data_IF_100068434120
#
_entry.id   IF_100068434120
#
_cell.length_a   1.000
_cell.length_b   1.000
_cell.length_c   1.000
_cell.angle_alpha   90.00
_cell.angle_beta   90.00
_cell.angle_gamma   90.00
#
_symmetry.space_group_name_H-M   'P 1'
#
loop_
_entity.id
_entity.type
_entity.pdbx_description
1 polymer ?
#
# COMPACT_ATOMS: atom_id res chain seq x y z
N UNK A 1 12.48 -18.10 10.69
CA UNK A 1 11.56 -18.40 9.67
C UNK A 1 11.17 -19.71 8.84
N UNK A 2 12.37 -21.02 9.46
CA UNK A 2 11.91 -22.40 9.36
C UNK A 2 10.59 -23.13 9.68
N UNK A 3 10.37 -24.09 9.21
CA UNK A 3 9.47 -24.60 9.35
C UNK A 3 7.66 -23.79 8.77
N UNK A 4 7.93 -22.84 8.15
CA UNK A 4 6.55 -22.12 7.80
C UNK A 4 6.13 -23.14 6.38
N UNK A 5 6.69 -23.14 5.25
CA UNK A 5 6.50 -23.90 4.05
C UNK A 5 8.15 -24.70 3.87
N UNK A 6 8.46 -25.70 4.79
CA UNK A 6 9.88 -26.31 4.15
C UNK A 6 10.82 -26.51 2.64
N UNK A 7 9.24 -27.15 1.83
CA UNK A 7 9.90 -27.43 0.57
C UNK A 7 9.32 -26.38 -0.34
N UNK A 8 9.13 -25.50 0.08
CA UNK A 8 9.05 -23.90 -0.42
C UNK A 8 10.25 -23.05 -0.17
N UNK A 9 10.87 -23.02 1.05
CA UNK A 9 11.91 -22.39 1.69
C UNK A 9 12.54 -22.75 3.08
N UNK A 10 13.29 -23.36 3.14
CA UNK A 10 14.22 -24.20 4.31
C UNK A 10 15.25 -23.12 4.79
N UNK A 11 15.20 -21.84 5.92
CA UNK A 11 16.16 -21.25 6.29
C UNK A 11 15.54 -20.48 7.17
N UNK A 12 16.67 -19.09 7.99
CA UNK A 12 16.64 -18.17 9.04
C UNK A 12 17.50 -17.26 8.58
N UNK A 13 17.19 -16.28 8.97
CA UNK A 13 17.34 -14.89 8.86
C UNK A 13 18.62 -15.05 10.33
N UNK A 14 20.03 -13.92 10.90
CA UNK A 14 20.69 -13.70 11.53
C UNK A 14 21.49 -12.70 11.27
N UNK A 15 21.63 -11.88 12.71
CA UNK A 15 22.51 -10.99 12.79
C UNK A 15 23.84 -11.35 13.15
N UNK A 16 25.24 -11.06 12.38
CA UNK A 16 25.98 -11.60 12.72
C UNK A 16 26.35 -10.60 13.35
N UNK A 17 27.53 -10.51 14.69
CA UNK A 17 28.55 -9.98 15.24
C UNK A 17 30.06 -9.66 14.68
N UNK A 18 29.97 -10.00 13.86
CA UNK A 18 31.60 -10.35 13.70
C UNK A 18 31.68 -10.62 12.04
N UNK A 19 32.40 -10.64 11.23
CA UNK A 19 32.81 -10.77 9.90
C UNK A 19 33.14 -12.13 9.87
N UNK A 20 34.06 -12.63 10.26
CA UNK A 20 34.08 -13.89 10.92
C UNK A 20 33.41 -15.13 11.00
N UNK A 21 31.70 -14.83 11.74
CA UNK A 21 31.30 -15.51 11.53
C UNK A 21 30.61 -15.89 9.94
N UNK A 22 30.58 -15.12 9.11
CA UNK A 22 29.85 -15.13 7.67
C UNK A 22 30.99 -15.86 7.38
N UNK A 23 32.48 -16.36 7.39
CA UNK A 23 32.88 -17.69 6.63
C UNK A 23 32.87 -18.95 7.78
N UNK A 24 32.55 -18.41 8.76
CA UNK A 24 32.10 -19.79 9.49
C UNK A 24 30.70 -20.22 8.93
N UNK A 25 29.99 -19.65 8.69
CA UNK A 25 28.63 -20.15 8.26
C UNK A 25 28.47 -20.47 6.46
N UNK A 26 30.08 -19.67 5.84
CA UNK A 26 30.22 -20.38 4.64
C UNK A 26 30.51 -21.36 4.18
N UNK A 27 31.53 -21.91 5.19
CA UNK A 27 31.93 -22.93 5.07
C UNK A 27 31.51 -24.29 5.92
N UNK A 28 30.28 -24.01 6.31
CA UNK A 28 29.10 -24.77 6.96
C UNK A 28 28.83 -25.91 6.03
N UNK A 29 29.02 -27.27 6.01
CA UNK A 29 27.95 -28.60 5.05
C UNK A 29 26.89 -28.36 5.11
N UNK A 30 26.21 -27.71 6.10
CA UNK A 30 24.53 -27.89 5.98
C UNK A 30 24.18 -26.16 5.69
N UNK A 31 25.10 -25.35 5.30
CA UNK A 31 24.33 -23.82 4.70
C UNK A 31 24.30 -24.02 2.77
N UNK A 32 23.02 -24.07 2.78
CA UNK A 32 23.54 -24.12 0.74
C UNK A 32 23.70 -22.77 0.01
N UNK A 33 23.26 -21.95 0.60
CA UNK A 33 23.68 -20.21 0.58
C UNK A 33 23.31 -19.25 1.50
N UNK A 34 24.21 -18.23 1.49
CA UNK A 34 23.56 -17.22 2.27
C UNK A 34 23.51 -16.12 1.18
N UNK A 35 22.60 -15.26 1.55
CA UNK A 35 21.95 -13.91 0.95
C UNK A 35 22.16 -12.81 2.13
N UNK A 36 22.47 -12.11 1.61
CA UNK A 36 22.43 -10.41 2.78
C UNK A 36 20.36 -10.01 2.60
N UNK A 37 20.28 -10.00 3.92
CA UNK A 37 18.90 -9.44 4.23
C UNK A 37 18.94 -7.76 3.81
N UNK A 38 18.46 -7.32 2.68
CA UNK A 38 18.19 -6.28 2.20
C UNK A 38 17.13 -5.30 2.91
N UNK A 39 16.95 -4.39 3.03
CA UNK A 39 16.17 -3.44 3.13
C UNK A 39 15.00 -2.78 1.98
N UNK A 40 13.74 -3.35 2.57
CA UNK A 40 12.55 -3.41 1.15
C UNK A 40 11.64 -1.71 1.18
N UNK A 41 11.73 -1.14 0.09
CA UNK A 41 10.35 0.17 0.68
C UNK A 41 9.44 0.28 -0.10
N UNK A 42 8.22 0.24 0.81
CA UNK A 42 6.85 0.31 -0.21
C UNK A 42 6.94 1.67 -1.74
N UNK A 43 6.72 1.06 -2.43
CA UNK A 43 6.48 1.99 -3.38
C UNK A 43 5.84 3.59 -3.25
N UNK A 44 5.86 4.33 -3.56
CA UNK A 44 5.42 5.71 -2.79
C UNK A 44 3.75 5.99 -3.50
N UNK A 45 3.14 6.14 -2.39
CA UNK A 45 1.65 6.72 -2.89
C UNK A 45 1.32 7.84 -2.91
N UNK A 46 0.67 7.76 -3.66
CA UNK A 46 0.00 9.63 -3.86
C UNK A 46 -0.87 10.10 -2.63
N UNK A 47 -0.96 11.70 -2.82
CA UNK A 47 -1.77 11.85 -1.26
C UNK A 47 -2.97 11.39 -1.38
N UNK A 48 -3.77 11.78 0.22
CA UNK A 48 -5.21 10.93 0.51
C UNK A 48 -6.58 11.59 0.05
N UNK A 49 -7.01 11.20 -0.43
CA UNK A 49 -8.69 11.68 -0.66
C UNK A 49 -9.59 11.09 0.16
N UNK A 50 -10.03 11.93 0.90
CA UNK A 50 -10.94 11.60 2.07
C UNK A 50 -12.08 12.23 1.45
N UNK A 51 -13.47 11.58 1.55
CA UNK A 51 -14.84 11.92 0.67
C UNK A 51 -15.68 12.29 1.63
N UNK A 52 -15.99 13.53 1.94
CA UNK A 52 -16.66 13.47 3.39
C UNK A 52 -18.40 13.56 3.00
N UNK A 53 -18.57 13.60 1.73
CA UNK A 53 -20.10 12.97 0.95
C UNK A 53 -20.11 12.01 -0.05
N UNK A 54 -21.55 11.12 -0.01
CA UNK A 54 -21.53 10.45 -1.32
C UNK A 54 -21.49 11.20 -2.64
N UNK A 55 -20.06 10.63 -3.50
CA UNK A 55 -20.22 11.08 -4.97
C UNK A 55 -21.37 10.28 -5.77
N UNK A 56 -21.94 11.63 -6.70
CA UNK A 56 -23.12 11.21 -7.23
C UNK A 56 -23.28 10.46 -8.34
N UNK A 57 -22.42 9.17 -8.06
CA UNK A 57 -21.67 8.58 -8.96
C UNK A 57 -22.19 6.60 -7.92
N UNK A 58 -22.90 5.79 -9.45
CA UNK A 58 -23.18 4.04 -8.58
C UNK A 58 -21.41 3.78 -9.03
N UNK A 59 -21.31 2.41 -8.15
CA UNK A 59 -20.14 1.86 -8.46
C UNK A 59 -20.31 1.24 -9.77
N UNK A 60 -21.28 0.84 -10.54
CA UNK A 60 -21.13 0.67 -11.99
C UNK A 60 -20.79 1.46 -12.82
N UNK A 61 -20.66 2.55 -12.57
CA UNK A 61 -20.42 4.18 -13.27
C UNK A 61 -18.34 4.19 -13.01
N UNK A 62 -18.37 3.50 -12.08
CA UNK A 62 -16.75 3.92 -11.31
C UNK A 62 -15.63 4.10 -13.43
N UNK A 63 -14.97 4.99 -13.37
CA UNK A 63 -14.11 4.31 -14.57
C UNK A 63 -13.45 3.54 -14.85
N UNK A 64 -12.06 3.17 -13.65
CA UNK A 64 -11.45 2.04 -13.48
C UNK A 64 -12.48 1.12 -13.84
N UNK A 65 -13.16 0.47 -13.29
CA UNK A 65 -14.17 -0.76 -13.37
C UNK A 65 -14.62 -1.00 -14.78
N UNK A 66 -15.44 0.20 -15.38
CA UNK A 66 -15.77 0.17 -16.43
C UNK A 66 -14.15 -0.05 -18.01
N UNK A 67 -13.67 0.72 -17.20
CA UNK A 67 -12.02 0.08 -18.61
C UNK A 67 -12.17 -1.00 -18.52
N UNK A 68 -11.54 -1.30 -17.14
CA UNK A 68 -11.42 -3.11 -16.83
C UNK A 68 -12.24 -3.83 -17.00
N UNK A 69 -13.89 -3.64 -17.22
CA UNK A 69 -14.83 -4.25 -17.17
C UNK A 69 -15.21 -5.05 -16.49
N UNK A 70 -15.01 -5.01 -15.18
CA UNK A 70 -15.17 -5.51 -13.99
C UNK A 70 -16.57 -5.46 -13.85
N UNK A 71 -17.65 -4.14 -14.27
CA UNK A 71 -18.73 -4.28 -14.07
C UNK A 71 -19.08 -5.03 -14.84
N UNK A 72 -18.93 -5.73 -16.07
CA UNK A 72 -19.56 -6.85 -16.73
C UNK A 72 -19.45 -8.37 -15.93
N UNK A 73 -18.47 -8.29 -15.08
CA UNK A 73 -18.02 -9.45 -14.41
C UNK A 73 -19.41 -9.83 -13.38
N UNK A 74 -19.28 -8.56 -12.30
CA UNK A 74 -20.37 -8.20 -11.38
C UNK A 74 -21.59 -8.28 -11.78
N UNK A 75 -22.15 -7.87 -13.31
CA UNK A 75 -23.28 -8.39 -13.42
C UNK A 75 -23.91 -10.01 -13.87
N UNK A 76 -22.26 -10.43 -14.12
CA UNK A 76 -22.47 -11.88 -13.91
C UNK A 76 -22.87 -12.59 -12.45
N UNK A 77 -22.95 -11.56 -11.13
CA UNK A 77 -22.37 -12.04 -10.31
C UNK A 77 -21.09 -12.65 -9.57
N UNK A 78 -20.38 -12.49 -10.52
CA UNK A 78 -19.06 -12.88 -9.84
C UNK A 78 -18.67 -11.73 -8.63
N UNK A 79 -18.56 -12.17 -7.62
CA UNK A 79 -18.21 -10.74 -6.54
C UNK A 79 -16.90 -11.39 -5.81
N UNK A 80 -16.23 -12.86 -6.44
CA UNK A 80 -15.43 -13.42 -5.51
C UNK A 80 -15.54 -14.09 -4.55
N UNK A 81 -17.00 -14.22 -3.78
CA UNK A 81 -17.16 -15.32 -3.21
C UNK A 81 -16.66 -16.60 -2.94
N UNK A 82 -15.93 -16.93 -2.14
CA UNK A 82 -15.08 -18.09 -1.17
C UNK A 82 -13.65 -17.81 -1.87
N UNK A 83 -13.15 -16.98 -2.22
CA UNK A 83 -11.43 -16.70 -2.69
C UNK A 83 -10.93 -15.73 -1.42
N UNK A 84 -10.07 -16.46 -1.25
CA UNK A 84 -9.02 -15.68 -0.07
C UNK A 84 -7.94 -15.29 -0.52
N UNK A 85 -7.71 -13.81 -0.38
CA UNK A 85 -6.99 -12.61 -1.08
C UNK A 85 -5.74 -12.40 0.67
N UNK A 86 -4.68 -12.51 0.31
CA UNK A 86 -3.64 -12.20 1.35
C UNK A 86 -3.01 -10.67 0.92
N UNK A 87 -3.22 -9.64 1.46
CA UNK A 87 -2.32 -8.26 1.29
C UNK A 87 -1.29 -7.90 2.03
N UNK A 88 -0.13 -8.13 1.60
CA UNK A 88 1.43 -7.69 1.93
C UNK A 88 1.38 -6.43 1.90
N UNK A 89 1.02 -5.08 3.29
CA UNK A 89 1.04 -3.70 3.37
C UNK A 89 1.50 -2.96 3.74
N UNK A 90 1.21 -1.93 4.16
CA UNK A 90 1.71 -1.03 5.69
C UNK A 90 0.62 -1.14 6.67
N UNK A 91 -0.43 -1.84 6.15
CA UNK A 91 -2.04 -2.19 7.14
C UNK A 91 -2.80 -1.88 6.43
N UNK A 92 -4.05 -2.03 7.24
CA UNK A 92 -5.65 -1.60 7.32
C UNK A 92 -6.26 -0.95 8.57
N UNK A 93 -7.24 -0.10 8.28
CA UNK A 93 -7.95 -0.21 9.39
C UNK A 93 -9.06 -0.79 8.86
N UNK A 94 -9.31 -2.01 9.95
CA UNK A 94 -10.27 -3.31 10.28
C UNK A 94 -11.34 -2.43 10.56
N UNK A 95 -11.59 -1.61 11.13
CA UNK A 95 -13.29 -0.73 11.28
C UNK A 95 -13.79 -0.03 10.20
N UNK A 96 -12.93 0.04 9.13
CA UNK A 96 -13.46 0.61 7.97
C UNK A 96 -15.29 0.50 7.53
N UNK A 97 -16.26 0.97 7.87
CA UNK A 97 -17.23 0.54 7.49
C UNK A 97 -17.25 -0.64 5.74
N UNK A 98 -16.60 0.04 4.52
CA UNK A 98 -16.40 -0.96 3.64
C UNK A 98 -15.95 -1.95 3.84
N UNK A 99 -14.94 -2.08 4.50
CA UNK A 99 -14.11 -3.90 5.19
C UNK A 99 -14.91 -4.40 6.65
N UNK A 100 -15.87 -4.10 6.61
CA UNK A 100 -16.61 -5.03 7.56
C UNK A 100 -16.06 -5.08 8.94
N UNK A 101 -15.87 -3.60 9.30
CA UNK A 101 -15.68 -3.40 10.70
C UNK A 101 -15.32 -4.31 11.75
N UNK A 102 -14.01 -4.49 11.35
CA UNK A 102 -13.38 -5.80 12.37
C UNK A 102 -12.24 -6.83 11.53
N UNK A 103 -11.53 -7.72 12.70
CA UNK A 103 -10.66 -8.33 12.41
C UNK A 103 -10.78 -9.76 12.77
N UNK A 104 -10.43 -10.74 11.92
CA UNK A 104 -10.33 -11.97 12.82
C UNK A 104 -11.93 -12.94 12.22
N UNK A 105 -12.03 -14.57 12.51
CA UNK A 105 -12.59 -15.00 12.09
C UNK A 105 -14.57 -14.53 12.01
N UNK A 106 -14.98 -14.53 11.02
CA UNK A 106 -16.06 -14.29 10.70
C UNK A 106 -16.22 -12.60 10.13
N UNK A 107 -14.97 -11.76 10.46
CA UNK A 107 -15.26 -10.65 9.63
C UNK A 107 -15.02 -10.82 7.91
N UNK A 108 -14.52 -9.46 6.90
CA UNK A 108 -14.26 -9.84 6.06
C UNK A 108 -12.70 -9.85 5.81
N UNK A 109 -12.01 -9.21 6.82
CA UNK A 109 -10.32 -9.26 6.91
C UNK A 109 -10.12 -10.37 7.89
N UNK A 110 -10.51 -11.47 7.95
CA UNK A 110 -10.29 -12.59 8.44
C UNK A 110 -9.29 -13.20 9.33
N UNK A 111 -8.30 -12.85 8.52
CA UNK A 111 -6.45 -13.74 8.95
C UNK A 111 -5.48 -12.43 9.01
N UNK A 112 -4.10 -12.66 9.30
CA UNK A 112 -3.28 -12.30 9.37
C UNK A 112 -2.24 -12.04 10.12
N UNK A 113 -0.81 -11.07 10.11
CA UNK A 113 0.04 -11.73 11.26
C UNK A 113 0.94 -10.03 10.51
N UNK A 114 1.46 -9.31 12.17
CA UNK A 114 2.55 -8.50 12.00
C UNK A 114 3.53 -8.86 11.50
N UNK A 115 4.39 -8.33 11.07
CA UNK A 115 5.80 -8.41 10.17
C UNK A 115 6.25 -7.58 10.48
N UNK A 116 6.01 -6.23 10.59
CA UNK A 116 6.92 -4.74 10.87
C UNK A 116 7.73 -4.64 12.07
N UNK A 117 9.15 -4.85 11.41
CA UNK A 117 9.70 -4.75 12.77
C UNK A 117 9.20 -3.23 13.58
N UNK A 118 9.50 -3.27 14.74
CA UNK A 118 9.76 -2.37 15.71
C UNK A 118 11.27 -2.03 16.66
N UNK A 119 11.71 -0.88 16.27
CA UNK A 119 12.86 -1.01 17.11
C UNK A 119 12.68 -0.57 18.62
N UNK A 120 12.06 -1.46 19.30
CA UNK A 120 11.84 -1.13 20.49
C UNK A 120 12.99 -2.24 21.12
N UNK A 121 14.41 -1.86 21.29
CA UNK A 121 15.55 -2.50 21.65
C UNK A 121 15.15 -2.86 23.49
N UNK A 122 13.88 -3.64 23.38
CA UNK A 122 13.66 -3.80 25.22
C UNK A 122 12.77 -5.04 24.50
N UNK A 123 13.49 -6.47 24.89
CA UNK A 123 13.13 -7.45 25.77
C UNK A 123 13.55 -8.54 25.37
N UNK A 124 15.00 -8.95 25.98
CA UNK A 124 15.15 -10.43 25.71
C UNK A 124 13.72 -12.03 26.43
N UNK A 125 13.78 -12.27 25.75
CA UNK A 125 13.19 -13.99 26.11
C UNK A 125 12.76 -14.03 24.79
N UNK A 126 13.28 -15.44 24.71
CA UNK A 126 12.91 -16.44 23.87
C UNK A 126 11.93 -17.23 24.36
N UNK A 127 10.50 -16.75 24.28
CA UNK A 127 9.54 -18.13 24.49
C UNK A 127 8.69 -17.83 22.66
N UNK A 128 8.58 -18.81 22.16
CA UNK A 128 6.80 -18.93 20.92
C UNK A 128 6.01 -18.94 21.84
N UNK A 129 4.98 -17.94 21.59
CA UNK A 129 4.04 -17.44 22.17
C UNK A 129 3.37 -17.30 20.14
N UNK A 130 2.50 -17.92 19.58
CA UNK A 130 1.98 -17.90 18.30
C UNK A 130 0.38 -17.84 18.64
N UNK A 131 -0.18 -17.34 19.80
CA UNK A 131 -1.33 -16.61 20.25
C UNK A 131 -1.67 -15.92 20.90
N UNK A 132 -1.10 -14.63 21.07
CA UNK A 132 -1.75 -13.12 21.39
C UNK A 132 -1.26 -12.18 21.16
N UNK A 133 -0.45 -11.69 20.20
CA UNK A 133 -0.46 -10.24 19.64
C UNK A 133 -1.33 -10.52 18.51
N UNK A 134 -2.93 -10.21 18.78
CA UNK A 134 -3.45 -9.64 17.76
C UNK A 134 -2.97 -8.86 16.87
N UNK A 135 -3.49 -8.73 16.07
CA UNK A 135 -3.08 -7.28 14.58
C UNK A 135 -4.12 -6.35 15.50
N UNK A 136 -3.40 -5.88 16.83
CA UNK A 136 -4.24 -4.80 16.79
C UNK A 136 -4.39 -3.39 16.17
N UNK A 137 -4.78 -3.40 14.99
CA UNK A 137 -4.92 -1.93 14.90
C UNK A 137 -6.07 -0.92 15.59
N UNK A 138 -4.96 -0.16 16.57
CA UNK A 138 -5.61 0.67 17.08
C UNK A 138 -7.45 1.13 17.26
N UNK A 139 -7.85 0.15 17.87
CA UNK A 139 -9.55 0.29 18.35
C UNK A 139 -9.46 -0.12 19.83
N UNK A 140 -9.25 1.07 20.35
CA UNK A 140 -9.96 1.53 21.62
C UNK A 140 -10.20 0.32 22.35
N UNK A 141 -9.05 -0.18 23.12
CA UNK A 141 -9.42 -1.39 24.56
C UNK A 141 -8.96 -0.84 25.50
N UNK A 142 -9.70 -1.09 27.29
CA UNK A 142 -9.96 -0.27 27.84
C UNK A 142 -8.81 -0.57 28.70
N UNK A 143 -7.57 0.39 28.49
CA UNK A 143 -6.63 0.84 29.37
C UNK A 143 -6.02 2.01 29.64
N UNK A 144 -7.01 3.04 29.18
CA UNK A 144 -7.15 4.54 29.21
C UNK A 144 -7.62 4.73 30.52
N UNK A 145 -7.17 3.99 31.70
CA UNK A 145 -7.20 4.85 33.07
C UNK A 145 -5.69 4.45 33.92
N UNK A 146 -4.67 5.29 33.60
CA UNK A 146 -3.59 5.54 34.03
C UNK A 146 -2.39 6.81 32.85
N UNK A 147 -2.71 7.61 32.85
CA UNK A 147 -1.83 8.87 32.71
C UNK A 147 -2.48 9.83 32.46
N UNK A 148 -3.12 10.20 33.22
CA UNK A 148 -3.68 11.85 33.01
C UNK A 148 -2.28 12.98 33.14
N UNK A 149 -1.16 12.84 32.51
CA UNK A 149 -0.41 13.37 33.07
C UNK A 149 0.83 13.43 31.57
N UNK A 150 0.62 13.81 30.26
CA UNK A 150 1.40 14.37 29.55
C UNK A 150 0.66 15.43 28.30
N UNK A 151 0.85 16.37 28.69
CA UNK A 151 0.12 17.57 27.84
C UNK A 151 1.13 17.53 26.34
N UNK A 152 0.86 17.64 25.13
CA UNK A 152 1.54 17.95 24.01
C UNK A 152 2.71 17.16 23.28
N UNK A 153 1.29 16.12 22.98
CA UNK A 153 2.66 15.85 21.55
C UNK A 153 0.89 15.62 20.47
N UNK A 154 1.45 16.32 19.74
CA UNK A 154 0.04 16.37 18.44
C UNK A 154 0.81 15.27 17.72
N UNK A 155 -0.30 13.90 17.80
CA UNK A 155 -0.10 12.38 17.50
C UNK A 155 -0.87 12.88 16.58
N UNK A 156 0.19 12.81 15.28
CA UNK A 156 -0.21 12.81 13.48
C UNK A 156 -0.58 11.39 13.77
N UNK A 157 -1.85 11.02 13.82
CA UNK A 157 -2.44 9.96 13.07
C UNK A 157 -1.79 9.44 12.08
N UNK A 158 -1.09 8.26 11.75
CA UNK A 158 -0.10 8.34 10.68
C UNK A 158 -1.45 7.54 10.02
N UNK A 159 -1.43 7.99 8.83
CA UNK A 159 -3.30 7.44 8.20
C UNK A 159 -2.64 6.00 7.42
N UNK A 160 -3.08 5.24 7.68
CA UNK A 160 -2.41 4.05 6.68
C UNK A 160 -3.24 4.23 5.52
N UNK A 161 -2.78 4.48 4.52
CA UNK A 161 -3.43 3.98 2.78
C UNK A 161 -3.49 2.27 2.59
N UNK A 162 -4.85 1.95 2.19
CA UNK A 162 -5.05 0.60 1.63
C UNK A 162 -5.47 0.25 0.90
N UNK A 163 -4.39 -0.46 0.17
CA UNK A 163 -5.29 -1.46 -1.76
C UNK A 163 -6.17 -2.89 -1.39
N UNK A 164 -6.63 -2.97 0.00
CA UNK A 164 -7.55 -3.26 0.21
C UNK A 164 -9.32 -2.62 0.14
N UNK A 165 -9.26 -1.86 -0.16
CA UNK A 165 -10.24 -1.05 -0.73
C UNK A 165 -10.68 -1.25 -2.10
N UNK A 166 -9.83 -1.08 -3.07
CA UNK A 166 -9.86 -0.97 -4.34
C UNK A 166 -10.00 -3.03 -4.68
N UNK A 167 -9.28 -3.80 -3.86
CA UNK A 167 -9.12 -5.33 -3.61
C UNK A 167 -11.24 -5.42 -3.58
N UNK A 168 -11.69 -5.00 -2.41
CA UNK A 168 -12.77 -5.43 -1.83
C UNK A 168 -13.86 -4.73 -0.90
N UNK A 169 -13.48 -3.68 -0.86
CA UNK A 169 -14.61 -2.77 -0.68
C UNK A 169 -15.88 -2.52 -0.14
N UNK A 170 -16.93 -3.11 0.44
CA UNK A 170 -18.05 -3.43 0.00
C UNK A 170 -18.89 -1.82 0.00
N UNK A 171 -19.78 -1.13 -1.24
CA UNK A 171 -20.19 0.07 -1.61
C UNK A 171 -21.12 0.13 -0.20
N UNK A 172 -20.74 1.36 0.68
CA UNK A 172 -21.22 1.86 1.70
C UNK A 172 -22.08 3.21 1.37
N UNK A 173 -22.48 3.61 -0.02
CA UNK A 173 -23.05 4.61 -0.25
C UNK A 173 -21.97 5.60 -0.91
N UNK A 174 -21.16 5.90 -1.25
CA UNK A 174 -20.32 6.67 -1.75
C UNK A 174 -20.01 6.44 -3.17
N UNK A 175 -20.43 5.27 -3.88
CA UNK A 175 -20.27 5.21 -5.30
C UNK A 175 -19.07 4.40 -5.36
N UNK A 176 -18.52 3.81 -4.73
CA UNK A 176 -17.40 3.10 -5.25
C UNK A 176 -17.65 1.66 -4.01
N UNK A 177 -16.81 0.38 -5.18
CA UNK A 177 -16.93 -0.98 -4.37
C UNK A 177 -15.69 -1.63 -5.03
N UNK A 178 -15.34 -2.53 -4.51
CA UNK A 178 -14.16 -2.82 -4.71
C UNK A 178 -13.88 -4.08 -6.02
N UNK A 179 -12.81 -4.77 -6.46
CA UNK A 179 -12.96 -5.66 -7.64
C UNK A 179 -13.54 -6.88 -6.96
N UNK A 180 -13.50 -7.17 -6.09
CA UNK A 180 -14.04 -8.69 -5.45
C UNK A 180 -14.63 -8.52 -4.01
N UNK A 181 -15.56 -7.55 -3.61
CA UNK A 181 -16.11 -7.16 -2.85
C UNK A 181 -16.77 -8.40 -1.52
N UNK A 182 -16.97 -9.79 -2.25
CA UNK A 182 -17.14 -11.20 -1.87
C UNK A 182 -15.97 -11.80 -0.96
N UNK A 183 -15.07 -11.48 -1.53
CA UNK A 183 -14.08 -12.34 -1.19
C UNK A 183 -13.17 -12.08 0.52
N UNK A 184 -12.99 -13.11 1.45
CA UNK A 184 -12.72 -12.91 2.49
C UNK A 184 -10.40 -12.26 2.39
N UNK A 185 -10.16 -11.37 3.08
CA UNK A 185 -9.01 -10.67 3.07
C UNK A 185 -8.20 -11.40 3.87
N UNK A 186 -7.02 -11.36 3.88
CA UNK A 186 -6.20 -11.91 5.20
C UNK A 186 -4.81 -10.00 4.91
N UNK A 187 -4.69 -9.89 5.71
CA UNK A 187 -3.46 -8.72 6.37
C UNK A 187 -2.26 -9.26 6.90
N UNK A 188 -1.06 -8.73 5.98
CA UNK A 188 0.13 -9.23 6.81
C UNK A 188 0.83 -7.68 6.79
N UNK A 189 0.63 -7.38 7.70
CA UNK A 189 1.15 -6.01 8.44
C UNK A 189 3.15 -5.79 7.90
N UNK A 190 3.54 -5.04 6.95
CA UNK A 190 4.64 -4.79 6.71
C UNK A 190 5.28 -3.23 6.95
N UNK A 191 6.36 -3.13 7.99
CA UNK A 191 6.12 -1.58 7.96
C UNK A 191 6.68 -0.79 7.34
N UNK A 192 6.56 0.43 7.04
CA UNK A 192 6.79 0.94 5.98
C UNK A 192 6.29 2.45 7.06
N UNK A 193 7.69 3.15 7.38
CA UNK A 193 7.79 4.77 7.83
C UNK A 193 9.57 5.22 7.58
N UNK A 194 9.48 6.47 7.52
CA UNK A 194 10.43 7.46 7.20
C UNK A 194 11.79 7.06 7.90
N UNK A 195 11.73 5.93 9.00
CA UNK A 195 13.09 4.90 9.70
C UNK A 195 12.50 3.56 9.48
N UNK A 196 11.53 3.14 9.09
CA UNK A 196 10.72 2.05 8.86
C UNK A 196 10.75 0.86 7.96
N UNK A 197 12.03 0.75 7.60
CA UNK A 197 12.18 -0.15 6.13
C UNK A 197 12.22 -1.49 6.30
N UNK A 198 10.90 -1.85 5.83
CA UNK A 198 11.16 -3.55 6.24
C UNK A 198 11.79 -4.59 5.65
N UNK A 199 12.52 -5.72 5.62
CA UNK A 199 13.61 -6.47 5.34
C UNK A 199 12.81 -7.44 4.24
N UNK A 200 13.54 -8.09 3.46
CA UNK A 200 13.59 -9.07 2.39
C UNK A 200 12.85 -10.42 2.96
N UNK A 201 13.48 -10.37 4.08
CA UNK A 201 13.54 -11.51 5.10
C UNK A 201 12.05 -11.83 5.70
N UNK A 202 11.73 -10.68 6.31
CA UNK A 202 10.22 -10.31 6.21
C UNK A 202 8.76 -10.35 5.50
N UNK A 203 9.28 -10.17 4.45
CA UNK A 203 8.60 -10.43 3.44
C UNK A 203 8.82 -12.09 2.74
N UNK A 204 9.44 -12.74 2.96
CA UNK A 204 9.44 -14.02 2.66
C UNK A 204 8.71 -14.45 3.89
N UNK A 205 8.89 -14.21 4.60
CA UNK A 205 8.20 -14.73 6.08
C UNK A 205 6.55 -14.46 5.57
N UNK A 206 6.31 -13.01 5.41
CA UNK A 206 4.93 -12.96 5.22
C UNK A 206 4.26 -13.68 3.94
N UNK A 207 4.92 -14.21 2.98
CA UNK A 207 4.40 -14.49 1.83
C UNK A 207 4.43 -16.29 2.10
N UNK A 208 4.87 -17.03 2.90
CA UNK A 208 4.82 -18.48 3.41
C UNK A 208 4.17 -18.23 4.42
N UNK A 209 3.46 -17.13 5.29
CA UNK A 209 2.43 -17.73 6.31
C UNK A 209 1.29 -17.43 5.12
N UNK A 210 0.99 -16.39 4.86
CA UNK A 210 -0.31 -16.21 3.98
C UNK A 210 -0.82 -16.84 2.69
N UNK A 211 0.52 -18.15 2.33
CA UNK A 211 -0.30 -18.96 1.94
C UNK A 211 -0.13 -20.25 2.99
N UNK A 212 0.62 -20.70 4.10
CA UNK A 212 0.04 -21.61 5.09
C UNK A 212 -1.34 -21.40 5.77
N UNK A 213 -2.01 -19.84 5.61
CA UNK A 213 -3.06 -19.06 6.04
C UNK A 213 -4.29 -19.76 5.17
N UNK A 214 -3.80 -20.23 3.55
CA UNK A 214 -4.65 -20.54 3.35
C UNK A 214 -5.41 -19.80 1.84
N UNK A 215 -3.87 -18.74 1.71
CA UNK A 215 -4.89 -17.51 0.69
C UNK A 215 -4.14 -18.46 -0.99
N UNK A 216 -5.57 -18.05 -2.02
CA UNK A 216 -6.00 -18.21 -2.83
C UNK A 216 -4.35 -17.66 -3.49
N UNK A 217 -4.47 -15.90 -3.58
CA UNK A 217 -3.95 -15.17 -4.32
C UNK A 217 -2.95 -14.19 -2.65
N UNK A 218 -2.13 -13.76 -3.34
CA UNK A 218 -1.08 -12.90 -2.55
C UNK A 218 -0.57 -11.51 -3.42
N UNK A 219 -1.29 -10.64 -3.11
CA UNK A 219 -0.73 -9.19 -3.33
C UNK A 219 -0.29 -8.60 -2.67
N UNK A 220 0.97 -7.65 -2.93
CA UNK A 220 2.44 -7.35 -2.00
C UNK A 220 2.08 -6.00 -3.20
N UNK A 221 2.14 -5.02 -2.84
CA UNK A 221 2.32 -3.39 -3.43
C UNK A 221 3.77 -2.89 -2.74
N UNK A 222 4.86 -3.74 -3.00
CA UNK A 222 5.87 -3.60 -2.59
C UNK A 222 6.69 -4.21 -3.91
N UNK A 223 7.83 -2.73 -3.30
CA UNK A 223 9.18 -3.18 -4.56
C UNK A 223 10.58 -2.43 -4.02
N UNK A 224 11.53 -3.30 -4.30
CA UNK A 224 12.49 -2.30 -4.45
C UNK A 224 13.57 -2.79 -5.89
N UNK A 225 14.52 -1.86 -5.87
CA UNK A 225 15.49 -1.75 -6.98
C UNK A 225 15.91 -3.28 -7.27
N UNK A 226 15.97 -3.65 -8.53
CA UNK A 226 15.97 -5.40 -9.35
C UNK A 226 16.11 -5.52 -10.73
N UNK A 227 15.44 -6.53 -11.02
CA UNK A 227 15.39 -6.92 -12.70
C UNK A 227 15.52 -8.05 -13.02
N UNK A 228 16.31 -8.83 -12.67
CA UNK A 228 16.91 -10.48 -12.30
C UNK A 228 15.81 -11.52 -11.83
N UNK A 229 15.03 -12.14 -12.73
CA UNK A 229 13.88 -13.00 -12.41
C UNK A 229 14.43 -14.21 -11.59
N UNK A 230 15.26 -14.60 -11.01
CA UNK A 230 16.08 -15.42 -10.79
C UNK A 230 17.45 -14.50 -9.81
N UNK A 231 18.11 -15.58 -8.48
CA UNK A 231 19.33 -15.40 -8.08
C UNK A 231 19.21 -14.90 -6.68
N UNK A 232 18.44 -14.00 -6.36
CA UNK A 232 17.98 -13.64 -4.44
C UNK A 232 16.41 -14.62 -4.39
N UNK A 233 16.75 -15.10 -2.62
CA UNK A 233 16.19 -15.76 -2.23
C UNK A 233 14.97 -15.55 -2.06
N UNK A 234 14.22 -14.11 -2.40
CA UNK A 234 12.96 -13.76 -2.43
C UNK A 234 12.66 -13.71 -3.61
N UNK A 235 13.06 -14.05 -4.96
CA UNK A 235 12.38 -14.07 -6.14
C UNK A 235 12.22 -15.61 -5.94
N UNK A 236 13.38 -16.83 -5.58
CA UNK A 236 13.51 -17.89 -5.43
C UNK A 236 12.50 -18.27 -4.81
N UNK A 237 11.76 -17.66 -3.59
CA UNK A 237 10.64 -17.90 -2.58
C UNK A 237 9.26 -17.82 -3.79
N UNK A 238 8.98 -16.86 -3.91
CA UNK A 238 8.21 -16.37 -4.91
C UNK A 238 8.29 -17.50 -6.27
N UNK A 239 8.85 -17.63 -7.08
CA UNK A 239 9.11 -18.82 -8.09
C UNK A 239 8.91 -20.17 -7.50
N UNK A 240 9.15 -20.58 -5.98
CA UNK A 240 8.59 -21.80 -5.72
C UNK A 240 7.17 -21.81 -5.60
N UNK A 241 6.51 -20.95 -4.73
CA UNK A 241 5.65 -20.71 -4.25
C UNK A 241 4.73 -21.08 -5.08
N UNK A 242 4.65 -20.06 -6.37
CA UNK A 242 3.69 -20.33 -7.46
C UNK A 242 4.12 -22.05 -8.23
N UNK A 243 5.01 -22.37 -8.00
CA UNK A 243 5.35 -23.60 -9.55
C UNK A 243 5.03 -24.37 -8.30
N UNK A 244 5.05 -24.77 -7.06
CA UNK A 244 4.47 -26.16 -6.21
C UNK A 244 3.20 -25.97 -5.44
N UNK A 245 3.16 -24.55 -5.41
CA UNK A 245 2.08 -24.93 -4.33
C UNK A 245 0.80 -24.19 -5.07
N UNK A 246 0.92 -23.49 -6.33
CA UNK A 246 -0.14 -23.03 -7.47
C UNK A 246 -0.28 -22.18 -6.32
N UNK A 247 0.43 -20.75 -6.21
CA UNK A 247 -0.38 -20.07 -4.97
C UNK A 247 -0.04 -18.90 -6.67
N UNK A 248 -1.14 -17.96 -6.61
CA UNK A 248 -1.33 -16.86 -7.61
C UNK A 248 -0.54 -15.62 -6.68
N UNK A 249 0.63 -14.93 -7.22
CA UNK A 249 1.33 -13.90 -6.55
C UNK A 249 1.37 -12.63 -7.27
N UNK A 250 0.71 -11.34 -7.50
CA UNK A 250 0.65 -10.67 -8.61
C UNK A 250 1.27 -9.28 -7.00
N UNK A 251 2.10 -8.84 -7.71
CA UNK A 251 3.04 -8.17 -7.58
C UNK A 251 3.10 -6.42 -8.40
N UNK A 252 3.04 -5.09 -7.90
CA UNK A 252 3.31 -3.87 -8.61
C UNK A 252 4.76 -3.76 -9.03
N UNK A 253 4.06 -3.23 -10.43
CA UNK A 253 5.69 -2.98 -11.34
C UNK A 253 7.01 -2.32 -10.86
N UNK A 254 6.61 -1.56 -9.97
CA UNK A 254 7.38 -0.17 -9.79
C UNK A 254 6.67 0.77 -10.06
N UNK A 255 7.03 1.88 -9.74
CA UNK A 255 6.94 3.53 -9.67
C UNK A 255 8.15 4.31 -10.61
N UNK A 256 9.34 4.03 -11.00
CA UNK A 256 10.30 4.39 -10.93
C UNK A 256 10.49 4.23 -12.84
N UNK A 257 9.54 4.57 -13.32
CA UNK A 257 9.33 4.50 -14.68
C UNK A 257 10.22 5.52 -15.69
N UNK A 258 10.61 6.29 -14.83
CA UNK A 258 12.00 7.50 -15.54
C UNK A 258 13.11 6.95 -15.49
N UNK A 259 13.25 5.98 -14.80
CA UNK A 259 14.58 5.31 -14.86
C UNK A 259 14.75 3.95 -16.01
N UNK A 260 13.85 3.97 -16.96
CA UNK A 260 13.78 3.26 -18.10
C UNK A 260 13.00 2.36 -18.09
N UNK A 261 13.19 1.46 -19.29
CA UNK A 261 12.19 -0.05 -19.76
C UNK A 261 12.66 -1.26 -18.57
N UNK A 262 14.33 -1.16 -18.21
CA UNK A 262 14.48 -2.38 -17.95
C UNK A 262 14.31 -2.35 -15.98
N UNK A 263 13.92 -0.93 -15.57
CA UNK A 263 13.98 -0.41 -14.34
C UNK A 263 12.96 -1.67 -13.61
N UNK A 264 12.84 -2.82 -13.78
CA UNK A 264 11.49 -3.51 -12.70
C UNK A 264 11.97 -3.86 -11.71
N UNK A 265 11.25 -3.48 -10.10
CA UNK A 265 11.08 -3.73 -8.83
C UNK A 265 11.38 -5.15 -8.42
N UNK A 266 11.97 -5.36 -8.15
CA UNK A 266 11.81 -7.32 -6.91
C UNK A 266 10.50 -6.94 -5.99
N UNK A 267 9.73 -7.53 -5.87
CA UNK A 267 9.57 -8.88 -6.32
C UNK A 267 8.65 -9.41 -7.61
N UNK A 268 8.50 -8.01 -8.41
CA UNK A 268 7.65 -8.08 -9.42
C UNK A 268 8.45 -8.72 -10.89
N UNK A 269 9.75 -8.74 -10.99
CA UNK A 269 10.58 -9.76 -11.84
C UNK A 269 10.94 -10.75 -11.67
N UNK A 270 10.41 -11.58 -10.33
CA UNK A 270 10.38 -12.87 -10.54
C UNK A 270 8.91 -13.68 -11.30
N UNK A 271 9.95 -14.77 -12.29
CA UNK A 271 9.72 -15.14 -13.39
C UNK A 271 7.88 -15.71 -13.59
N UNK A 272 7.12 -15.99 -12.32
CA UNK A 272 6.23 -16.67 -12.02
C UNK A 272 5.22 -15.65 -11.92
N UNK A 273 5.33 -15.00 -10.57
CA UNK A 273 4.78 -13.71 -10.63
C UNK A 273 4.41 -12.93 -11.60
N UNK A 274 2.87 -12.56 -11.27
CA UNK A 274 2.17 -11.69 -12.03
C UNK A 274 3.19 -10.05 -12.13
N UNK A 275 3.22 -9.49 -12.72
CA UNK A 275 3.69 -7.87 -12.39
C UNK A 275 2.90 -7.07 -13.08
N UNK A 276 1.90 -6.09 -12.28
CA UNK A 276 1.12 -5.31 -12.69
C UNK A 276 1.58 -3.85 -12.75
N UNK A 277 1.59 -3.61 -13.81
CA UNK A 277 1.83 -1.68 -14.58
C UNK A 277 0.83 -1.13 -14.42
N UNK A 278 0.59 0.22 -13.47
CA UNK A 278 -0.44 1.37 -13.92
C UNK A 278 -0.64 1.96 -15.66
N UNK A 279 -2.05 1.89 -15.65
CA UNK A 279 -2.42 2.88 -16.60
C UNK A 279 -2.97 3.86 -16.73
N UNK A 280 -3.42 4.90 -16.62
CA UNK A 280 -4.34 6.27 -16.64
C UNK A 280 -5.67 5.74 -17.04
N UNK A 281 -6.45 6.55 -16.42
CA UNK A 281 -8.26 5.82 -16.64
C UNK A 281 -8.76 7.00 -17.28
N UNK A 282 -9.51 6.34 -18.55
CA UNK A 282 -9.86 6.95 -19.54
C UNK A 282 -10.71 8.55 -18.86
N UNK A 283 -11.66 7.88 -17.64
CA UNK A 283 -12.36 9.33 -17.11
C UNK A 283 -11.59 9.60 -15.65
N UNK A 284 -12.19 10.30 -15.02
CA UNK A 284 -11.62 10.58 -13.64
C UNK A 284 -12.55 10.92 -12.75
N UNK A 285 -13.22 10.91 -11.68
CA UNK A 285 -13.72 11.51 -10.63
C UNK A 285 -13.14 12.47 -10.11
N UNK A 286 -13.42 13.90 -10.62
CA UNK A 286 -12.49 14.95 -10.16
C UNK A 286 -13.94 15.87 -9.65
N UNK A 287 -13.29 16.90 -9.10
CA UNK A 287 -14.20 17.82 -8.28
C UNK A 287 -14.44 18.73 -9.35
N UNK A 288 -15.07 19.68 -9.28
CA UNK A 288 -15.11 21.02 -10.24
C UNK A 288 -15.39 22.26 -9.16
N UNK A 289 -14.87 23.80 -10.12
CA UNK A 289 -15.03 24.53 -9.84
C UNK A 289 -15.98 25.58 -10.72
N UNK A 290 -16.88 26.22 -10.36
CA UNK A 290 -17.77 27.44 -11.89
C UNK A 290 -16.75 28.43 -11.47
N UNK A 291 -16.37 29.25 -12.57
CA UNK A 291 -15.75 30.18 -13.00
C UNK A 291 -16.63 31.20 -12.83
N UNK A 292 -16.74 32.41 -12.46
CA UNK A 292 -17.36 33.43 -12.98
C UNK A 292 -18.38 33.73 -14.07
N UNK A 293 -17.23 33.34 -14.76
CA UNK A 293 -17.34 33.19 -16.64
C UNK A 293 -18.79 32.27 -16.73
N UNK A 294 -19.09 31.33 -15.47
CA UNK A 294 -20.31 30.51 -15.98
C UNK A 294 -19.25 28.99 -16.50
N UNK A 295 -18.06 28.89 -16.66
CA UNK A 295 -17.21 27.52 -17.31
C UNK A 295 -17.21 27.02 -16.14
N UNK A 296 -17.57 25.61 -16.21
CA UNK A 296 -16.91 24.57 -15.02
C UNK A 296 -15.52 24.16 -15.27
N UNK A 297 -15.02 24.23 -14.89
CA UNK A 297 -13.42 23.71 -14.39
C UNK A 297 -12.86 22.60 -13.61
N UNK A 298 -12.02 21.52 -14.29
CA UNK A 298 -11.82 20.39 -13.16
C UNK A 298 -10.69 20.55 -12.46
N UNK A 299 -10.64 20.23 -11.34
CA UNK A 299 -9.37 20.00 -10.58
C UNK A 299 -9.03 18.48 -10.34
N UNK A 300 -7.56 18.66 -10.57
CA UNK A 300 -6.93 17.37 -10.59
C UNK A 300 -5.98 17.33 -9.39
N UNK A 301 -6.73 17.26 -7.98
CA UNK A 301 -5.97 17.42 -6.68
C UNK A 301 -6.63 15.89 -5.82
N UNK A 302 -6.01 15.22 -5.61
CA UNK A 302 -6.26 14.18 -4.71
C UNK A 302 -7.01 14.95 -3.04
N UNK A 303 -6.33 15.89 -2.66
CA UNK A 303 -6.70 16.44 -1.69
C UNK A 303 -7.86 17.65 -2.36
N UNK A 304 -9.20 17.43 -1.52
CA UNK A 304 -10.19 18.67 -0.92
C UNK A 304 -9.60 19.89 -0.86
N UNK A 305 -9.76 21.17 -1.62
CA UNK A 305 -9.51 22.51 -0.97
C UNK A 305 -10.96 22.66 -0.18
N UNK A 306 -11.08 22.77 1.15
CA UNK A 306 -11.72 23.36 1.87
C UNK A 306 -12.72 24.60 1.77
N UNK A 307 -12.99 25.04 0.45
CA UNK A 307 -13.22 26.30 0.65
C UNK A 307 -14.17 26.54 -0.25
N UNK A 308 -15.27 27.34 0.66
CA UNK A 308 -16.98 27.10 0.66
C UNK A 308 -17.07 28.75 0.48
N UNK A 309 -17.54 29.29 -0.73
CA UNK A 309 -18.16 30.29 -1.27
C UNK A 309 -17.32 30.87 -2.66
N UNK A 310 -17.16 31.90 -2.71
CA UNK A 310 -17.05 32.32 -4.08
C UNK A 310 -15.41 33.42 -3.75
N UNK A 311 -14.53 32.69 -4.32
CA UNK A 311 -12.56 33.01 -4.53
C UNK A 311 -12.07 33.85 -5.47
N UNK A 312 -11.47 35.22 -5.57
CA UNK A 312 -11.31 35.68 -6.47
C UNK A 312 -9.74 34.88 -6.77
N UNK A 313 -9.77 34.68 -8.46
CA UNK A 313 -8.38 33.89 -8.73
C UNK A 313 -7.12 35.28 -9.22
N UNK A 314 -6.02 34.93 -8.66
CA UNK A 314 -5.20 35.89 -8.99
C UNK A 314 -4.53 34.81 -9.78
N UNK A 315 -4.02 34.97 -11.56
CA UNK A 315 -2.91 35.10 -12.45
C UNK A 315 -1.55 35.07 -12.29
N UNK A 316 -0.78 34.03 -11.91
CA UNK A 316 0.59 34.88 -12.05
C UNK A 316 1.52 34.76 -12.95
N UNK A 317 0.86 34.54 -14.43
CA UNK A 317 1.61 34.51 -15.99
C UNK A 317 0.51 34.76 -16.65
N UNK A 318 0.59 35.91 -17.33
CA UNK A 318 -0.48 35.78 -18.93
C UNK A 318 0.26 35.20 -20.12
N UNK A 319 1.07 34.24 -20.06
CA UNK A 319 1.24 33.27 -21.07
C UNK A 319 1.41 32.07 -20.86
N UNK A 320 1.11 31.26 -21.66
CA UNK A 320 1.68 30.06 -21.41
C UNK A 320 3.45 29.76 -21.71
N UNK A 321 3.59 30.24 -22.27
CA UNK A 321 5.53 30.05 -22.36
C UNK A 321 6.53 30.18 -21.28
N UNK A 322 5.82 30.63 -20.29
CA UNK A 322 6.87 31.25 -19.18
C UNK A 322 7.12 29.77 -18.42
N UNK A 323 8.22 29.22 -18.56
CA UNK A 323 8.26 27.89 -17.83
C UNK A 323 8.75 27.99 -15.92
N UNK A 324 8.99 29.32 -15.96
CA UNK A 324 9.52 29.70 -14.40
C UNK A 324 8.39 30.39 -13.78
N UNK A 325 7.16 30.25 -14.19
CA UNK A 325 6.19 31.34 -13.45
C UNK A 325 6.59 31.15 -11.63
N UNK A 326 5.92 32.14 -11.57
CA UNK A 326 6.58 32.48 -9.96
C UNK A 326 7.57 31.61 -9.07
N UNK A 327 8.76 31.31 -9.97
CA UNK A 327 10.10 30.80 -9.18
C UNK A 327 10.44 31.50 -8.51
N UNK A 328 10.57 33.04 -9.11
CA UNK A 328 11.45 33.99 -8.38
C UNK A 328 10.07 35.11 -7.35
N UNK A 329 11.20 36.07 -6.76
CA UNK A 329 9.33 36.84 -5.98
C UNK A 329 8.97 37.51 -7.03
N UNK A 330 7.46 37.79 -6.91
CA UNK A 330 6.07 38.28 -7.47
C UNK A 330 6.60 40.25 -7.66
N UNK A 331 6.27 39.92 -8.73
CA UNK A 331 6.27 41.14 -8.89
C UNK A 331 5.71 42.21 -7.37
N UNK A 332 6.72 43.62 -7.56
CA UNK A 332 5.91 44.72 -6.51
C UNK A 332 4.76 45.14 -6.25
N UNK A 333 4.24 45.02 -7.32
CA UNK A 333 2.88 45.48 -7.74
C UNK A 333 2.04 44.23 -7.25
N UNK A 334 2.10 43.50 -6.68
CA UNK A 334 1.59 42.18 -6.74
C UNK A 334 0.18 42.33 -5.74
N UNK A 335 -0.60 42.48 -5.35
CA UNK A 335 -1.80 42.76 -4.26
C UNK A 335 -1.79 41.62 -3.40
N UNK A 336 -2.11 42.27 -1.99
CA UNK A 336 -2.43 41.16 -1.10
C UNK A 336 -3.20 39.87 -1.62
N UNK A 337 -2.61 38.71 -1.61
CA UNK A 337 -3.18 37.38 -1.99
C UNK A 337 -3.91 36.03 -1.22
N UNK A 338 -4.08 37.14 0.91
CA UNK A 338 -4.42 36.11 1.59
C UNK A 338 -5.67 35.46 1.19
N UNK A 339 -6.35 36.16 0.27
CA UNK A 339 -7.67 35.40 0.09
C UNK A 339 -7.88 35.02 -1.00
N UNK A 340 -6.71 34.69 -2.14
CA UNK A 340 -7.24 35.01 -3.51
C UNK A 340 -6.80 33.40 -3.60
N UNK A 341 -7.39 32.79 -4.96
CA UNK A 341 -6.94 31.38 -5.09
C UNK A 341 -5.35 32.12 -6.36
N UNK A 342 -4.30 31.14 -6.06
CA UNK A 342 -3.54 31.64 -6.49
C UNK A 342 -3.38 30.24 -7.83
N UNK A 343 -3.07 30.68 -9.12
CA UNK A 343 -3.14 30.34 -10.54
C UNK A 343 -1.87 30.21 -10.62
N UNK A 344 -0.55 29.41 -10.75
CA UNK A 344 0.54 29.46 -10.82
C UNK A 344 0.61 28.30 -12.18
N UNK A 345 1.27 28.21 -13.44
CA UNK A 345 1.72 27.51 -14.23
C UNK A 345 2.67 26.56 -13.86
N UNK A 346 2.17 24.91 -14.35
CA UNK A 346 3.57 24.30 -13.62
C UNK A 346 4.60 24.63 -14.95
N UNK A 347 5.97 24.96 -13.93
CA UNK A 347 7.21 24.84 -14.96
C UNK A 347 7.45 23.34 -15.29
#
# INVERSE_FOLDING_TARGET
MTNVLPDVFYGLSVRLSDEDDLHHLENSAHVEKISQVEKIRRASTFDERIVDAPINSTPSLFPPQVQSRITELHKMGIYGKGVKVALIDSGVDCSHPALGKGFGPGFKIAFGKNYAETDDDDDESGESDATNHSVEPHGLGPRAMHLAARKNKQEKKKKKKNDTGIVAATDVGYGFMGVAPNATLGMYLFGCGDEGDSSTDSLVAAMLQAHKDGADIISASIGGPGGWGQGEELLNTVNKLVQKKGAIIIVAAGNEGSEGLFFGDNPASAKNAISVGSMEAQSIVAGKFKASTGKELTFYRTSTLNLSGEYPIYITANSTDDSSDACDELPKHTPNLTNHIVLVKRG
#
